data_IF_019964788619
#
_entry.id   IF_019964788619
#
_cell.length_a   1.000
_cell.length_b   1.000
_cell.length_c   1.000
_cell.angle_alpha   90.00
_cell.angle_beta   90.00
_cell.angle_gamma   90.00
#
_symmetry.space_group_name_H-M   'P 1'
#
loop_
_entity.id
_entity.type
_entity.pdbx_description
1 polymer ?
#
# COMPACT_ATOMS: atom_id res chain seq x y z
N UNK A 1 6.94 8.94 3.65
CA UNK A 1 5.42 8.44 3.23
C UNK A 1 5.77 6.94 3.28
N UNK A 2 4.54 6.04 3.32
CA UNK A 2 4.63 4.69 3.40
C UNK A 2 5.25 3.93 2.56
N UNK A 3 6.06 3.18 2.76
CA UNK A 3 7.23 2.50 1.97
C UNK A 3 7.43 0.72 1.90
N UNK A 4 6.33 0.42 3.07
CA UNK A 4 6.91 -0.92 3.66
C UNK A 4 5.39 -1.45 4.46
N UNK A 5 4.74 -2.20 4.05
CA UNK A 5 3.79 -2.80 4.80
C UNK A 5 3.39 -4.48 4.88
N UNK A 6 2.67 -5.03 5.53
CA UNK A 6 2.26 -6.74 5.90
C UNK A 6 1.07 -6.88 4.99
N UNK A 7 1.10 -7.83 3.76
CA UNK A 7 -0.32 -8.25 3.72
C UNK A 7 -0.99 -8.78 4.95
N UNK A 8 -1.97 -9.38 4.26
CA UNK A 8 -3.19 -10.31 4.93
C UNK A 8 -2.48 -11.93 5.12
N UNK A 9 -2.63 -11.99 6.81
CA UNK A 9 -2.38 -13.43 6.84
C UNK A 9 -4.22 -14.45 6.54
N UNK A 10 -4.31 -15.44 6.36
CA UNK A 10 -5.34 -16.68 5.92
C UNK A 10 -6.47 -16.40 7.09
N UNK A 11 -6.14 -16.22 8.50
CA UNK A 11 -7.39 -15.72 8.98
C UNK A 11 -7.76 -14.70 9.27
N UNK A 12 -6.98 -13.58 8.83
CA UNK A 12 -7.90 -12.28 8.40
C UNK A 12 -8.34 -12.14 7.29
N UNK A 13 -8.24 -13.01 6.13
CA UNK A 13 -8.31 -13.16 4.88
C UNK A 13 -9.85 -13.71 5.19
N UNK A 14 -10.42 -14.77 5.95
CA UNK A 14 -11.53 -15.55 6.71
C UNK A 14 -12.30 -14.53 7.28
N UNK A 15 -11.36 -13.99 8.16
CA UNK A 15 -12.44 -12.63 8.97
C UNK A 15 -13.28 -11.70 8.11
N UNK A 16 -12.47 -11.16 6.74
CA UNK A 16 -13.34 -10.13 5.75
C UNK A 16 -13.77 -11.06 4.65
N UNK A 17 -14.56 -12.47 4.68
CA UNK A 17 -15.16 -12.93 3.74
C UNK A 17 -14.69 -12.72 2.88
N UNK A 18 -13.18 -12.78 2.49
CA UNK A 18 -12.23 -12.61 1.23
C UNK A 18 -11.66 -14.13 0.82
N UNK A 19 -11.91 -14.22 -0.58
CA UNK A 19 -11.28 -15.70 -0.94
C UNK A 19 -9.68 -15.34 -1.05
N UNK A 20 -9.26 -16.63 -0.89
CA UNK A 20 -7.56 -16.86 -0.38
C UNK A 20 -7.23 -16.15 -1.43
N UNK A 21 -5.83 -15.91 -1.55
CA UNK A 21 -4.99 -14.81 -2.73
C UNK A 21 -4.83 -16.32 -3.70
N UNK A 22 -4.68 -16.30 -4.92
CA UNK A 22 -4.52 -17.71 -5.52
C UNK A 22 -2.66 -17.47 -6.35
N UNK A 23 -1.90 -16.57 -5.53
CA UNK A 23 -0.37 -16.21 -5.40
C UNK A 23 0.43 -16.30 -4.24
N UNK A 24 1.05 -16.62 -4.52
CA UNK A 24 2.59 -16.48 -4.15
C UNK A 24 2.67 -14.85 -3.75
N UNK A 25 3.38 -14.47 -2.92
CA UNK A 25 3.64 -12.73 -2.32
C UNK A 25 4.35 -12.99 -1.02
N UNK A 26 5.35 -11.87 -0.90
CA UNK A 26 6.24 -11.31 0.47
C UNK A 26 5.49 -11.50 1.59
N UNK A 27 5.97 -11.80 2.77
CA UNK A 27 5.09 -11.31 4.28
C UNK A 27 5.19 -10.01 3.97
N UNK A 28 6.39 -9.07 3.86
CA UNK A 28 6.78 -7.98 4.07
C UNK A 28 6.71 -7.26 2.72
N UNK A 29 6.47 -6.11 2.14
CA UNK A 29 6.25 -5.61 0.77
C UNK A 29 7.12 -4.47 0.88
N UNK A 30 7.82 -3.87 -0.29
CA UNK A 30 8.63 -2.64 -0.25
C UNK A 30 8.06 -2.37 -1.78
N UNK A 31 9.05 -0.94 -1.79
CA UNK A 31 8.20 -0.41 -3.40
C UNK A 31 9.23 -1.25 -4.72
N UNK A 32 8.72 -1.95 -5.42
CA UNK A 32 9.02 -2.39 -6.64
C UNK A 32 8.97 -4.32 -6.50
N UNK A 33 8.09 -4.37 -5.48
CA UNK A 33 7.94 -6.06 -5.07
C UNK A 33 6.29 -6.17 -5.71
N UNK A 34 6.43 -7.58 -6.10
CA UNK A 34 4.85 -7.88 -6.13
C UNK A 34 3.78 -8.23 -4.94
N UNK A 35 3.10 -7.51 -5.44
CA UNK A 35 1.75 -7.23 -4.09
C UNK A 35 0.57 -7.90 -4.64
N UNK A 36 -0.32 -8.51 -3.17
CA UNK A 36 -1.95 -8.56 -3.74
C UNK A 36 -2.48 -7.34 -3.75
N UNK A 37 -3.39 -6.83 -5.02
CA UNK A 37 -4.48 -5.70 -4.90
C UNK A 37 -5.75 -6.69 -4.50
N UNK A 38 -6.73 -6.19 -4.42
CA UNK A 38 -8.22 -6.09 -4.10
C UNK A 38 -8.96 -5.39 -5.22
N UNK A 39 -9.59 -5.41 -6.14
CA UNK A 39 -10.07 -4.83 -6.85
C UNK A 39 -11.28 -5.24 -7.55
N UNK A 40 -12.39 -4.25 -8.07
CA UNK A 40 -13.65 -4.59 -8.59
C UNK A 40 -13.60 -4.97 -10.16
N UNK A 41 -13.51 -6.33 -10.77
CA UNK A 41 -14.41 -6.79 -12.22
C UNK A 41 -16.01 -6.62 -12.39
N UNK A 42 -16.08 -7.03 -13.26
CA UNK A 42 -17.21 -7.54 -13.60
C UNK A 42 -18.12 -8.66 -13.29
N UNK A 43 -17.38 -9.33 -12.82
CA UNK A 43 -17.15 -10.66 -12.14
C UNK A 43 -17.23 -10.49 -10.50
N UNK A 44 -17.17 -9.56 -10.25
CA UNK A 44 -16.90 -9.56 -8.56
C UNK A 44 -15.75 -8.91 -8.14
N UNK A 45 -15.21 -8.74 -6.94
CA UNK A 45 -14.12 -8.84 -6.08
C UNK A 45 -12.89 -9.65 -6.51
N UNK A 46 -12.01 -9.54 -7.02
CA UNK A 46 -11.07 -10.39 -7.53
C UNK A 46 -9.11 -9.85 -7.00
N UNK A 47 -8.74 -10.76 -6.32
CA UNK A 47 -7.54 -10.43 -6.15
C UNK A 47 -6.53 -10.15 -7.86
N UNK A 48 -5.63 -9.97 -7.41
CA UNK A 48 -4.45 -9.23 -9.16
C UNK A 48 -3.49 -9.27 -8.16
N UNK A 49 -1.98 -9.94 -9.06
CA UNK A 49 -0.57 -9.57 -8.39
C UNK A 49 -0.16 -8.03 -9.16
N UNK A 50 0.01 -7.14 -8.76
CA UNK A 50 0.45 -5.86 -9.10
C UNK A 50 1.92 -5.84 -8.63
N UNK A 51 3.03 -5.15 -9.22
CA UNK A 51 3.65 -4.17 -8.89
C UNK A 51 3.56 -3.26 -8.21
N UNK A 52 4.28 -2.56 -6.59
CA UNK A 52 3.97 -2.01 -5.92
C UNK A 52 5.10 -0.30 -6.59
N UNK A 53 4.25 0.28 -6.71
CA UNK A 53 4.56 1.33 -7.70
C UNK A 53 4.31 1.60 -8.72
N UNK A 54 3.37 2.69 -9.57
CA UNK A 54 3.00 2.83 -10.55
C UNK A 54 3.28 2.96 -11.85
N UNK A 55 3.25 1.94 -12.70
CA UNK A 55 4.04 2.08 -14.16
C UNK A 55 3.27 2.65 -15.09
N UNK A 56 3.33 3.94 -15.68
CA UNK A 56 2.45 4.20 -16.57
C UNK A 56 3.39 4.02 -18.03
N UNK A 57 2.00 4.32 -19.32
CA UNK A 57 2.44 3.84 -20.32
C UNK A 57 3.76 3.94 -20.85
N UNK A 58 3.71 5.04 -20.61
CA UNK A 58 4.36 5.74 -21.13
C UNK A 58 5.91 5.78 -21.11
N UNK A 59 6.17 5.29 -19.30
CA UNK A 59 7.46 5.09 -18.96
C UNK A 59 8.26 3.88 -19.80
N UNK A 60 9.49 4.00 -19.59
CA UNK A 60 10.42 3.24 -20.62
C UNK A 60 11.19 2.49 -19.60
N UNK A 61 11.37 3.10 -18.49
CA UNK A 61 12.36 2.12 -17.61
C UNK A 61 11.02 1.92 -16.45
N UNK A 62 11.05 0.48 -16.14
CA UNK A 62 10.03 -0.26 -15.01
C UNK A 62 10.41 0.38 -13.36
N UNK A 63 11.83 0.78 -13.40
CA UNK A 63 12.24 1.16 -12.16
C UNK A 63 11.93 2.39 -11.46
N UNK A 64 11.16 2.81 -12.29
CA UNK A 64 10.19 4.33 -11.71
C UNK A 64 9.41 3.97 -10.83
N UNK A 65 9.08 2.50 -10.89
CA UNK A 65 7.97 1.57 -9.13
C UNK A 65 8.64 2.43 -8.45
N UNK A 66 9.95 2.44 -8.16
CA UNK A 66 10.45 3.10 -6.28
C UNK A 66 10.59 4.85 -6.33
N UNK A 67 9.77 5.20 -6.97
CA UNK A 67 9.52 6.79 -6.88
C UNK A 67 7.88 6.89 -7.06
N UNK A 68 7.32 5.75 -7.49
CA UNK A 68 5.32 6.21 -7.78
C UNK A 68 4.82 5.35 -6.71
N UNK A 69 5.42 4.56 -5.75
CA UNK A 69 4.76 3.95 -4.77
C UNK A 69 3.51 4.31 -3.99
N UNK A 70 3.82 5.93 -4.16
CA UNK A 70 2.55 6.68 -3.18
C UNK A 70 2.47 7.90 -4.23
N UNK A 71 0.74 8.18 -4.45
CA UNK A 71 0.51 9.45 -4.95
C UNK A 71 -0.03 9.93 -4.15
N UNK A 72 0.19 11.20 -4.07
CA UNK A 72 -0.31 12.42 -3.09
C UNK A 72 -2.10 12.57 -3.51
N UNK A 73 -3.30 13.01 -3.02
CA UNK A 73 -4.30 13.07 -3.60
C UNK A 73 -4.77 14.23 -3.81
N UNK A 74 -4.10 15.26 -3.40
CA UNK A 74 -3.92 16.51 -3.91
C UNK A 74 -3.34 17.21 -5.07
N UNK A 75 -2.68 16.05 -5.85
CA UNK A 75 -1.97 16.11 -6.69
C UNK A 75 -2.17 15.10 -7.89
N UNK A 76 -2.24 13.85 -7.64
CA UNK A 76 -2.78 12.80 -8.08
C UNK A 76 -3.43 13.30 -9.94
N UNK A 77 -4.09 14.48 -9.70
CA UNK A 77 -5.07 14.91 -10.80
C UNK A 77 -3.66 15.51 -12.13
N UNK A 78 -3.14 16.31 -11.15
CA UNK A 78 -1.98 16.70 -12.23
C UNK A 78 -0.65 16.06 -12.19
N UNK A 79 -0.24 15.12 -12.37
CA UNK A 79 0.85 13.85 -12.68
C UNK A 79 0.45 13.00 -13.86
N UNK A 80 1.25 13.28 -14.79
CA UNK A 80 0.73 12.65 -15.93
C UNK A 80 1.01 10.87 -15.52
N UNK A 81 1.96 10.44 -14.71
CA UNK A 81 1.97 9.22 -13.77
C UNK A 81 1.08 8.89 -13.30
N UNK A 82 -0.25 9.68 -12.73
CA UNK A 82 -1.31 8.80 -11.91
C UNK A 82 -2.96 8.83 -12.99
N UNK A 83 -2.56 10.22 -14.01
CA UNK A 83 -3.92 11.24 -14.53
C UNK A 83 -4.60 9.48 -15.26
N UNK A 84 -3.89 9.15 -15.69
CA UNK A 84 -4.66 7.60 -16.59
C UNK A 84 -5.45 7.31 -15.80
N UNK A 85 -4.94 6.41 -14.36
CA UNK A 85 -5.47 5.26 -13.66
C UNK A 85 -6.73 6.25 -12.97
N UNK A 86 -6.62 7.35 -12.51
CA UNK A 86 -7.77 8.53 -11.99
C UNK A 86 -8.65 9.06 -12.71
N UNK A 87 -8.65 8.84 -13.92
CA UNK A 87 -9.51 9.43 -15.03
C UNK A 87 -10.29 8.60 -15.28
N UNK A 88 -9.76 7.20 -15.23
CA UNK A 88 -10.65 5.71 -15.73
C UNK A 88 -11.10 5.45 -14.65
N UNK A 89 -10.95 5.83 -13.05
CA UNK A 89 -11.53 5.35 -11.96
C UNK A 89 -11.02 3.92 -11.90
N UNK A 90 -9.83 3.99 -11.88
CA UNK A 90 -8.51 2.60 -11.64
C UNK A 90 -9.05 2.17 -9.80
N UNK A 91 -9.75 2.02 -9.57
CA UNK A 91 -9.64 1.83 -7.91
C UNK A 91 -9.46 0.26 -7.77
N UNK A 92 -8.70 0.35 -6.62
CA UNK A 92 -8.11 -0.81 -5.84
C UNK A 92 -8.15 -0.06 -4.30
N UNK A 93 -8.13 -1.75 -3.69
CA UNK A 93 -7.38 -1.31 -2.13
C UNK A 93 -6.45 -2.98 -2.24
N UNK A 94 -5.18 -2.13 -1.10
CA UNK A 94 -4.30 -3.52 -0.86
C UNK A 94 -4.87 -3.40 0.98
N UNK A 95 -5.10 -4.53 0.99
CA UNK A 95 -5.59 -5.05 2.42
C UNK A 95 -3.71 -5.70 3.32
N UNK A 96 -4.44 -4.84 4.48
CA UNK A 96 -3.16 -4.90 5.21
C UNK A 96 -3.19 -5.55 6.66
N UNK A 97 -2.58 -5.96 7.03
CA UNK A 97 -2.44 -6.16 8.72
C UNK A 97 -1.91 -4.89 9.41
N UNK A 98 -0.84 -4.32 8.80
CA UNK A 98 0.03 -3.89 9.42
C UNK A 98 0.55 -2.64 8.30
N UNK A 99 1.19 -1.60 8.64
CA UNK A 99 1.91 -0.35 7.87
C UNK A 99 2.94 -0.29 8.63
N UNK A 100 4.39 -0.17 8.08
CA UNK A 100 5.50 0.88 8.72
C UNK A 100 5.49 2.20 8.87
N UNK A 101 6.26 2.83 9.34
CA UNK A 101 6.50 4.15 8.94
C UNK A 101 7.80 4.88 9.98
N UNK A 102 8.96 5.40 9.40
CA UNK A 102 9.84 6.21 10.17
C UNK A 102 9.07 7.02 11.47
N UNK A 103 9.32 6.78 12.77
CA UNK A 103 9.28 7.94 13.71
C UNK A 103 10.71 8.78 13.82
N UNK A 104 10.74 10.00 14.33
CA UNK A 104 12.55 10.13 14.74
C UNK A 104 12.18 10.29 16.14
N UNK A 105 12.99 10.01 17.01
CA UNK A 105 13.80 10.03 18.33
C UNK A 105 14.73 10.50 18.61
N UNK A 106 15.19 11.25 19.01
CA UNK A 106 16.17 11.80 19.14
C UNK A 106 17.21 12.30 17.55
N UNK A 107 16.18 12.49 16.51
CA UNK A 107 17.02 12.81 14.61
C UNK A 107 17.46 11.85 14.73
N UNK A 108 17.31 10.26 14.94
CA UNK A 108 17.36 9.05 14.51
C UNK A 108 15.79 8.68 14.12
N UNK A 109 15.96 8.02 12.79
CA UNK A 109 15.15 7.56 12.42
C UNK A 109 14.80 5.93 13.04
N UNK A 110 13.03 5.50 13.62
CA UNK A 110 13.42 4.63 14.06
C UNK A 110 11.82 3.54 13.35
N UNK A 111 11.69 2.83 12.65
CA UNK A 111 10.60 2.12 12.09
C UNK A 111 9.77 1.80 13.70
N UNK A 112 8.34 1.92 12.76
CA UNK A 112 7.18 1.81 13.99
C UNK A 112 6.19 0.70 12.97
N UNK A 113 5.24 0.06 13.45
CA UNK A 113 4.30 -0.56 12.73
C UNK A 113 2.93 0.48 13.17
N UNK A 114 2.36 0.61 12.26
CA UNK A 114 0.90 1.32 12.76
C UNK A 114 0.08 0.34 12.06
N UNK A 115 -1.39 -0.36 13.32
CA UNK A 115 -2.22 -1.29 12.72
C UNK A 115 -3.11 -1.09 13.92
N UNK A 116 -4.51 -1.65 13.26
CA UNK A 116 -6.03 -2.00 14.13
C UNK A 116 -5.72 -2.18 15.51
N UNK A 117 -5.95 -1.94 16.53
CA UNK A 117 -5.92 -2.27 18.06
C UNK A 117 -6.79 -3.64 18.13
N UNK A 118 -7.54 -4.21 17.27
CA UNK A 118 -8.54 -5.37 17.38
C UNK A 118 -7.69 -6.59 16.52
N UNK A 119 -6.37 -6.21 16.22
CA UNK A 119 -5.51 -7.07 15.07
C UNK A 119 -6.75 -7.26 14.06
N UNK A 120 -8.13 -7.19 13.43
CA UNK A 120 -8.08 -7.10 12.18
C UNK A 120 -7.34 -6.12 10.86
N UNK A 121 -7.66 -7.10 9.96
CA UNK A 121 -6.67 -6.17 8.60
C UNK A 121 -8.03 -4.85 8.16
N UNK A 122 -6.99 -4.20 7.33
CA UNK A 122 -8.03 -2.82 6.76
C UNK A 122 -7.18 -2.34 5.52
N UNK A 123 -7.62 -2.09 4.79
CA UNK A 123 -7.95 -1.08 3.04
C UNK A 123 -7.42 -0.52 3.20
N UNK A 124 -6.02 0.00 2.38
CA UNK A 124 -5.65 1.13 2.31
C UNK A 124 -5.49 1.41 0.79
N UNK A 125 -6.24 2.58 0.72
CA UNK A 125 -6.68 3.34 -0.93
C UNK A 125 -5.60 3.29 -2.04
N UNK A 126 -6.08 2.35 -3.01
CA UNK A 126 -5.23 2.27 -4.74
C UNK A 126 -5.70 2.66 -5.65
N UNK A 127 -4.87 3.11 -6.31
CA UNK A 127 -5.06 3.34 -7.99
C UNK A 127 -4.32 2.24 -8.62
N UNK A 128 -4.83 1.54 -9.57
CA UNK A 128 -3.98 0.65 -10.43
C UNK A 128 -3.40 1.06 -11.77
N UNK A 129 -2.33 0.30 -12.76
CA UNK A 129 -2.82 0.61 -14.02
C UNK A 129 -2.04 -0.54 -14.63
N UNK A 130 -2.80 -0.67 -15.86
CA UNK A 130 -2.20 -2.19 -16.52
C UNK A 130 -1.59 -1.37 -17.82
N UNK A 131 -0.43 -1.88 -18.53
CA UNK A 131 -0.17 -1.24 -19.58
C UNK A 131 0.25 -2.58 -20.10
N UNK A 132 0.30 -2.27 -21.58
CA UNK A 132 1.21 -3.42 -22.69
C UNK A 132 2.70 -2.66 -22.63
N UNK A 133 4.06 -3.66 -22.59
CA UNK A 133 5.40 -3.37 -22.98
C UNK A 133 5.95 -4.46 -23.88
N UNK A 134 5.98 -4.41 -25.06
CA UNK A 134 6.13 -5.49 -26.11
C UNK A 134 4.99 -6.43 -26.32
N UNK A 135 5.45 -7.27 -25.56
CA UNK A 135 4.76 -8.79 -25.74
C UNK A 135 4.26 -8.75 -24.07
N UNK A 136 4.68 -8.02 -22.68
CA UNK A 136 4.21 -8.12 -21.41
C UNK A 136 3.36 -7.12 -21.58
N UNK A 137 2.57 -8.07 -20.36
CA UNK A 137 1.45 -7.30 -19.78
C UNK A 137 2.10 -6.74 -18.25
N UNK A 138 1.97 -5.69 -17.67
CA UNK A 138 2.86 -4.80 -16.91
C UNK A 138 1.63 -4.73 -16.16
N UNK A 139 1.40 -4.86 -14.59
CA UNK A 139 0.11 -4.57 -13.79
C UNK A 139 0.73 -4.05 -12.85
N UNK A 140 0.52 -2.89 -12.33
CA UNK A 140 1.08 -1.75 -11.06
C UNK A 140 0.04 -1.32 -10.20
N UNK A 141 0.26 -0.92 -9.25
CA UNK A 141 -0.57 0.01 -8.50
C UNK A 141 -0.17 0.93 -7.58
N UNK A 142 -0.56 1.77 -7.02
CA UNK A 142 -0.11 2.92 -5.91
C UNK A 142 -0.91 3.29 -4.60
N UNK A 143 -0.33 3.17 -3.36
CA UNK A 143 -1.16 3.98 -2.46
C UNK A 143 -1.63 5.22 -3.00
N UNK A 144 -2.35 5.52 -2.22
CA UNK A 144 -2.81 7.09 -2.47
C UNK A 144 -2.90 7.68 -0.78
N UNK A 145 -2.12 8.87 -0.88
CA UNK A 145 -1.96 9.01 0.35
C UNK A 145 -2.13 10.67 0.88
N UNK A 146 -2.75 11.21 1.90
CA UNK A 146 -3.38 12.40 1.84
C UNK A 146 -1.66 13.16 3.14
N UNK A 147 -2.62 14.59 3.17
CA UNK A 147 -1.75 15.45 4.20
C UNK A 147 -1.89 15.01 5.22
N UNK A 148 -1.54 14.55 6.63
CA UNK A 148 -1.37 14.34 8.27
C UNK A 148 -1.17 15.19 9.04
N UNK A 149 -0.92 16.34 8.65
CA UNK A 149 -0.17 17.45 9.91
C UNK A 149 -1.48 17.90 10.72
N UNK A 150 -2.79 17.58 10.67
CA UNK A 150 -3.98 17.62 11.31
C UNK A 150 -4.26 16.15 11.69
N UNK A 151 -3.45 15.19 11.56
CA UNK A 151 -4.10 13.86 12.48
C UNK A 151 -3.17 13.58 12.99
N UNK A 152 -4.10 13.06 14.35
CA UNK A 152 -3.48 13.06 15.89
C UNK A 152 -2.37 11.79 15.88
N UNK A 153 -2.30 10.84 15.35
CA UNK A 153 -1.37 9.74 15.54
C UNK A 153 -0.42 9.79 14.19
N UNK A 154 -0.78 10.44 13.14
CA UNK A 154 -0.04 10.53 11.74
C UNK A 154 1.38 11.64 11.58
N UNK A 155 1.10 12.92 12.34
CA UNK A 155 1.61 14.00 12.27
C UNK A 155 3.11 13.93 13.28
N UNK A 156 2.96 12.70 13.94
CA UNK A 156 4.29 12.15 14.81
C UNK A 156 5.53 11.55 14.04
N UNK A 157 4.90 11.08 12.78
CA UNK A 157 6.03 10.57 11.98
C UNK A 157 6.82 10.81 11.04
N UNK A 158 7.51 10.75 10.29
CA UNK A 158 8.54 11.45 9.12
C UNK A 158 9.05 12.20 9.91
N UNK A 159 10.69 12.55 9.42
CA UNK A 159 11.23 13.39 9.81
C UNK A 159 10.84 14.86 9.56
N UNK A 160 11.81 15.22 11.04
CA UNK A 160 11.47 16.53 11.38
C UNK A 160 11.09 17.73 10.29
N UNK A 161 10.31 18.42 9.87
CA UNK A 161 10.56 19.67 8.70
C UNK A 161 9.56 18.58 7.49
N UNK A 162 9.62 17.86 7.46
CA UNK A 162 9.32 17.17 5.87
C UNK A 162 8.12 17.07 6.12
N UNK A 163 7.17 17.39 4.83
CA UNK A 163 5.27 17.37 4.58
C UNK A 163 5.00 15.93 5.32
N UNK A 164 4.10 15.97 6.78
CA UNK A 164 3.63 15.00 7.48
C UNK A 164 2.40 13.98 6.28
N UNK A 165 2.66 12.72 6.17
CA UNK A 165 1.71 12.18 4.92
C UNK A 165 1.34 11.14 5.75
N UNK A 166 -0.04 10.50 5.17
CA UNK A 166 -1.06 9.32 5.77
C UNK A 166 -1.19 8.25 4.56
N UNK A 167 -1.25 7.07 4.87
CA UNK A 167 -2.26 6.34 4.18
C UNK A 167 -3.54 7.02 4.09
N UNK A 168 -4.91 6.43 2.96
CA UNK A 168 -6.16 6.41 3.07
C UNK A 168 -6.65 5.22 3.54
N UNK A 169 -7.21 5.24 4.81
CA UNK A 169 -7.95 3.54 4.94
C UNK A 169 -9.36 3.96 4.39
N UNK A 170 -9.97 3.23 3.37
CA UNK A 170 -11.39 2.72 3.50
C UNK A 170 -12.29 2.20 4.04
N UNK A 171 -12.74 2.39 5.22
CA UNK A 171 -13.44 1.58 5.90
C UNK A 171 -14.61 0.44 5.21
N UNK A 172 -14.66 -0.92 6.43
CA UNK A 172 -15.12 -2.01 5.77
C UNK A 172 -16.33 -1.76 4.83
N UNK A 173 -17.24 -0.87 5.94
CA UNK A 173 -18.55 -0.35 5.27
C UNK A 173 -18.96 0.52 3.89
N UNK A 174 -17.69 0.93 3.22
CA UNK A 174 -17.40 1.77 1.98
C UNK A 174 -16.37 1.16 1.30
N UNK A 175 -16.19 0.02 1.22
CA UNK A 175 -15.15 -1.18 0.15
C UNK A 175 -16.11 -1.07 -1.06
N UNK A 176 -17.30 -1.23 -1.24
CA UNK A 176 -17.89 -1.19 -2.50
C UNK A 176 -18.32 -0.69 -3.22
N UNK A 177 -17.95 0.85 -2.19
CA UNK A 177 -18.78 1.88 -3.05
C UNK A 177 -17.03 2.71 -3.51
N UNK A 178 -16.19 2.48 -2.50
CA UNK A 178 -14.69 2.77 -3.24
C UNK A 178 -14.41 2.33 -4.50
N UNK A 179 -14.69 1.01 -4.50
CA UNK A 179 -14.37 -0.10 -5.79
C UNK A 179 -15.46 0.18 -7.12
N UNK A 180 -16.06 0.43 -6.57
CA UNK A 180 -17.60 0.81 -7.34
C UNK A 180 -17.92 2.23 -8.16
N UNK A 181 -16.79 3.44 -7.39
CA UNK A 181 -16.56 4.80 -7.76
C UNK A 181 -16.30 5.12 -9.28
N UNK A 182 -17.21 6.19 -10.00
CA UNK A 182 -17.35 6.38 -10.91
C UNK A 182 -16.54 7.67 -11.52
N UNK A 183 -15.79 8.46 -9.85
CA UNK A 183 -15.43 10.34 -10.12
C UNK A 183 -14.31 9.80 -9.68
N UNK A 184 -13.26 10.97 -10.47
CA UNK A 184 -11.75 11.32 -10.44
C UNK A 184 -11.73 12.23 -8.72
N UNK A 185 -12.63 12.57 -8.93
CA UNK A 185 -12.86 13.82 -7.32
C UNK A 185 -13.21 12.12 -6.22
N UNK A 186 -11.88 12.24 -5.42
CA UNK A 186 -12.33 11.01 -4.19
C UNK A 186 -12.09 11.92 -3.27
N UNK A 187 -12.41 12.96 -2.91
CA UNK A 187 -12.76 13.82 -1.91
C UNK A 187 -13.33 13.61 -0.39
N UNK A 188 -14.67 12.74 -0.80
CA UNK A 188 -15.30 12.28 0.22
C UNK A 188 -14.55 11.64 0.77
N UNK A 189 -13.72 10.45 0.53
CA UNK A 189 -13.09 9.28 0.59
C UNK A 189 -11.54 9.67 1.54
N UNK A 190 -11.04 10.84 1.59
CA UNK A 190 -9.47 11.27 2.24
C UNK A 190 -10.19 11.86 3.40
N UNK A 191 -10.42 11.23 4.27
CA UNK A 191 -10.56 11.09 5.80
C UNK A 191 -8.86 10.44 6.51
N UNK A 192 -8.78 10.78 7.72
CA UNK A 192 -8.20 10.00 8.33
C UNK A 192 -8.59 9.10 9.15
N UNK A 193 -7.68 7.89 8.94
CA UNK A 193 -8.45 6.66 9.85
C UNK A 193 -8.74 6.94 11.74
N UNK A 194 -9.67 6.46 11.98
CA UNK A 194 -9.97 6.91 13.43
C UNK A 194 -8.78 6.49 14.24
N UNK A 195 -8.29 7.38 15.08
CA UNK A 195 -6.86 7.16 15.47
C UNK A 195 -7.15 5.97 17.14
N UNK A 196 -8.56 5.98 17.31
CA UNK A 196 -8.96 5.36 18.29
C UNK A 196 -8.97 3.98 18.21
N UNK A 197 -8.78 3.34 17.13
CA UNK A 197 -9.03 2.13 16.51
C UNK A 197 -7.92 1.38 16.44
N UNK A 198 -6.59 2.42 16.49
CA UNK A 198 -5.45 2.02 15.68
C UNK A 198 -3.81 2.50 16.81
N UNK A 199 -2.95 1.50 16.85
CA UNK A 199 -2.10 2.09 17.65
C UNK A 199 -0.96 1.92 16.88
N UNK A 200 0.35 1.98 17.25
CA UNK A 200 1.57 2.46 16.70
C UNK A 200 2.52 1.38 17.68
N UNK A 201 3.66 0.90 17.65
CA UNK A 201 4.38 0.45 18.33
C UNK A 201 5.97 -0.10 17.25
N UNK A 202 7.05 0.10 18.07
CA UNK A 202 8.28 0.09 18.01
C UNK A 202 8.50 -1.27 17.23
N UNK A 203 8.34 -1.33 15.91
CA UNK A 203 8.79 -2.58 15.23
C UNK A 203 10.01 -2.60 14.17
N UNK A 204 11.72 -2.85 15.43
CA UNK A 204 12.88 -2.90 14.33
C UNK A 204 12.76 -4.24 13.74
N UNK A 205 13.36 -4.07 12.15
CA UNK A 205 13.93 -5.09 11.75
C UNK A 205 14.96 -5.87 12.14
N UNK A 206 14.52 -7.44 12.33
CA UNK A 206 15.32 -8.30 13.01
C UNK A 206 16.03 -8.60 11.93
N UNK A 207 17.05 -8.34 11.75
CA UNK A 207 18.15 -9.19 11.37
C UNK A 207 18.61 -10.64 11.11
N UNK A 208 17.88 -11.39 10.66
CA UNK A 208 18.03 -12.47 10.43
C UNK A 208 19.26 -12.99 9.95
N UNK A 209 20.77 -13.54 10.84
CA UNK A 209 21.40 -14.26 10.22
C UNK A 209 21.26 -15.24 9.03
N UNK A 210 21.82 -14.95 8.30
CA UNK A 210 21.73 -16.25 7.10
C UNK A 210 22.69 -17.20 8.01
N UNK A 211 22.33 -18.08 8.49
CA UNK A 211 23.19 -19.30 8.89
C UNK A 211 23.22 -19.41 7.38
N UNK A 212 24.48 -19.35 6.99
CA UNK A 212 25.01 -20.06 5.59
C UNK A 212 25.17 -21.73 6.10
N UNK A 213 24.41 -22.32 5.67
CA UNK A 213 24.96 -23.89 5.88
C UNK A 213 26.11 -23.95 5.19
N UNK A 214 26.95 -24.51 5.82
CA UNK A 214 28.52 -24.57 5.65
C UNK A 214 28.39 -25.99 5.17
N UNK A 215 28.14 -26.78 3.77
CA UNK A 215 28.18 -27.79 2.80
C UNK A 215 29.62 -28.43 3.30
N UNK A 216 30.08 -29.38 4.45
CA UNK A 216 31.26 -29.75 4.65
C UNK A 216 31.41 -30.76 3.68
N UNK A 217 31.87 -30.49 2.68
CA UNK A 217 32.20 -31.59 1.73
C UNK A 217 34.10 -32.38 2.25
N UNK A 218 33.58 -33.08 3.14
CA UNK A 218 34.77 -34.22 3.46
C UNK A 218 33.70 -35.16 4.45
N UNK A 219 33.51 -36.10 3.79
CA UNK A 219 33.53 -37.51 4.01
C UNK A 219 33.19 -38.43 3.01
#
# INVERSE_FOLDING_TARGET
MCANFKPLTLAQLEALGLTEIPFEYSDEVYPNYEMPLLFRSQQGLEWRKVCFGMIPKWADDLSIALKTYNARNETLMQKPTFQNSIQKCKFGVIPVSEFYESKYIDNKPQRWSVRRKDGKAFYIAALYEICQKGEDIIRSATMITMDAIGHAMMKEFHEPGNVKRSVIVIPHDRLEQWLSWKSSNIQSFVDGFPVEEFECSFAPKIKIEKISPQLNFFD
#
